data_IF_757568866010
#
_entry.id   IF_757568866010
#
_cell.length_a   1.000
_cell.length_b   1.000
_cell.length_c   1.000
_cell.angle_alpha   90.00
_cell.angle_beta   90.00
_cell.angle_gamma   90.00
#
_symmetry.space_group_name_H-M   'P 1'
#
loop_
_entity.id
_entity.type
_entity.pdbx_description
1 polymer ?
#
# COMPACT_ATOMS: atom_id res chain seq x y z
N UNK A 1 -23.41 -10.47 -12.07
CA UNK A 1 -22.43 -9.15 -11.31
C UNK A 1 -20.88 -9.37 -12.00
N UNK A 2 -20.41 -7.84 -12.07
CA UNK A 2 -18.80 -7.68 -12.28
C UNK A 2 -18.63 -7.43 -10.62
N UNK A 3 -17.65 -8.86 -10.51
CA UNK A 3 -16.75 -8.61 -9.21
C UNK A 3 -15.64 -7.59 -9.06
N UNK A 4 -15.94 -7.03 -8.23
CA UNK A 4 -14.97 -5.74 -8.20
C UNK A 4 -13.40 -5.77 -7.81
N UNK A 5 -12.39 -5.74 -8.64
CA UNK A 5 -11.22 -5.47 -8.12
C UNK A 5 -10.73 -5.20 -7.17
N UNK A 6 -9.90 -6.19 -6.06
CA UNK A 6 -9.80 -5.78 -5.00
C UNK A 6 -7.73 -5.44 -5.22
N UNK A 7 -7.71 -4.40 -5.11
CA UNK A 7 -5.95 -3.69 -5.29
C UNK A 7 -5.30 -3.27 -4.10
N UNK A 8 -4.48 -3.07 -3.57
CA UNK A 8 -3.69 -3.14 -2.54
C UNK A 8 -2.33 -1.91 -2.81
N UNK A 9 -1.94 -0.94 -2.12
CA UNK A 9 -1.08 0.00 -2.00
C UNK A 9 0.47 -0.55 -1.03
N UNK A 10 1.22 -0.74 -1.61
CA UNK A 10 2.81 -1.08 -0.74
C UNK A 10 3.37 -0.01 -0.59
N UNK A 11 3.56 0.76 0.51
CA UNK A 11 4.28 2.38 0.78
C UNK A 11 5.93 2.79 0.82
N UNK A 12 7.01 2.61 0.08
CA UNK A 12 8.19 2.17 0.57
C UNK A 12 8.77 3.72 1.12
N UNK A 13 8.31 4.57 1.66
CA UNK A 13 8.47 5.80 2.40
C UNK A 13 7.83 5.64 3.80
N UNK A 14 8.89 5.91 4.48
CA UNK A 14 8.62 5.66 6.25
C UNK A 14 8.81 7.47 6.77
N UNK A 15 8.91 8.21 6.02
CA UNK A 15 8.63 9.89 6.38
C UNK A 15 6.99 10.31 6.64
N UNK A 16 6.37 10.92 7.68
CA UNK A 16 5.37 10.94 7.49
C UNK A 16 4.89 12.13 6.48
N UNK A 17 5.50 13.04 6.39
CA UNK A 17 5.41 13.76 4.87
C UNK A 17 5.88 13.46 3.38
N UNK A 18 6.21 11.92 3.33
CA UNK A 18 5.91 11.42 1.78
C UNK A 18 5.12 11.51 0.61
N UNK A 19 5.36 12.04 -0.11
CA UNK A 19 4.68 12.67 -1.20
C UNK A 19 4.49 10.86 -2.20
N UNK A 20 5.26 10.14 -1.77
CA UNK A 20 5.26 8.51 -2.75
C UNK A 20 3.22 8.73 -1.13
N UNK A 21 3.95 8.69 -0.33
CA UNK A 21 2.10 8.22 0.66
C UNK A 21 1.12 9.18 0.35
N UNK A 22 1.73 10.57 -0.31
CA UNK A 22 0.15 11.44 -0.73
C UNK A 22 -0.31 11.02 -2.00
N UNK A 23 0.11 10.49 -3.09
CA UNK A 23 -0.05 9.29 -4.23
C UNK A 23 -1.02 8.14 -4.19
N UNK A 24 -0.12 7.21 -2.87
CA UNK A 24 -1.08 6.14 -2.36
C UNK A 24 -2.29 6.52 -1.36
N UNK A 25 -2.74 7.40 -1.11
CA UNK A 25 -3.66 7.67 -0.32
C UNK A 25 -4.81 8.49 -1.15
N UNK A 26 -4.34 9.44 -2.55
CA UNK A 26 -5.38 9.37 -3.79
C UNK A 26 -5.57 8.48 -4.16
N UNK A 27 -5.09 7.49 -4.62
CA UNK A 27 -5.55 6.13 -5.40
C UNK A 27 -6.68 5.98 -5.18
N UNK A 28 -7.43 5.49 -3.95
CA UNK A 28 -8.76 5.08 -3.86
C UNK A 28 -9.87 5.98 -4.14
N UNK A 29 -9.68 7.35 -3.93
CA UNK A 29 -10.40 8.60 -4.45
C UNK A 29 -10.67 8.43 -6.45
N UNK A 30 -9.32 7.86 -7.32
CA UNK A 30 -9.93 8.29 -8.10
C UNK A 30 -9.54 6.70 -9.21
N UNK A 31 -9.78 5.65 -8.68
CA UNK A 31 -9.92 4.39 -8.66
C UNK A 31 -11.62 4.07 -9.93
N UNK A 32 -11.48 3.28 -10.87
CA UNK A 32 -12.57 2.83 -11.52
C UNK A 32 -13.36 2.51 -10.86
N UNK A 33 -14.77 2.34 -11.39
CA UNK A 33 -15.93 2.00 -10.60
C UNK A 33 -15.73 0.33 -10.17
N UNK A 34 -14.75 -0.48 -10.93
CA UNK A 34 -14.76 -1.54 -11.03
C UNK A 34 -13.49 -2.43 -9.83
N UNK A 35 -12.64 -1.05 -9.27
CA UNK A 35 -11.57 -1.21 -8.49
C UNK A 35 -11.99 -0.85 -7.09
N UNK A 36 -11.25 -1.57 -6.00
CA UNK A 36 -11.21 -0.98 -4.48
C UNK A 36 -9.81 -0.74 -4.49
N UNK A 37 -9.18 0.13 -4.09
CA UNK A 37 -8.05 -0.04 -3.59
C UNK A 37 -7.53 0.55 -2.17
N UNK A 38 -6.78 -0.31 -1.53
CA UNK A 38 -7.08 -0.13 0.27
C UNK A 38 -5.04 -0.40 0.46
N UNK A 39 -4.63 0.34 1.57
CA UNK A 39 -3.41 0.61 2.04
C UNK A 39 -2.64 -0.92 2.69
N UNK A 40 -1.68 -1.36 2.31
CA UNK A 40 -1.20 -2.39 3.36
C UNK A 40 -1.20 -1.99 4.75
N UNK A 41 -0.14 -2.62 5.56
CA UNK A 41 0.14 -2.01 6.60
C UNK A 41 1.38 -1.25 6.27
N UNK A 42 2.34 -0.77 7.52
CA UNK A 42 3.76 -0.10 7.24
C UNK A 42 4.66 -1.42 7.21
N UNK A 43 5.84 -1.14 6.11
CA UNK A 43 6.62 -1.86 6.47
C UNK A 43 7.83 -1.24 7.35
N UNK A 44 7.35 -0.32 8.19
CA UNK A 44 8.56 0.42 9.60
C UNK A 44 9.00 -0.71 10.60
N UNK A 45 8.54 -1.67 11.03
CA UNK A 45 8.52 -2.88 11.85
C UNK A 45 9.06 -4.37 11.18
N UNK A 46 8.89 -4.64 9.87
CA UNK A 46 9.86 -5.20 9.10
C UNK A 46 11.59 -5.73 9.56
N UNK A 47 11.72 -6.59 10.18
CA UNK A 47 13.44 -6.88 10.76
C UNK A 47 13.99 -6.93 9.20
N UNK A 48 15.25 -6.45 9.10
CA UNK A 48 16.62 -6.92 8.46
C UNK A 48 16.17 -8.52 8.11
N UNK A 49 16.41 -9.05 7.01
CA UNK A 49 16.37 -10.35 6.78
C UNK A 49 17.76 -10.83 6.62
N UNK A 50 17.35 -12.15 8.35
CA UNK A 50 18.39 -12.95 8.29
C UNK A 50 18.26 -14.36 8.27
N UNK A 51 19.25 -14.67 6.80
CA UNK A 51 18.80 -16.17 7.21
C UNK A 51 19.26 -17.08 8.18
N UNK A 52 20.03 -16.78 9.10
CA UNK A 52 20.75 -17.65 10.22
C UNK A 52 19.58 -17.48 11.70
N UNK A 53 18.39 -16.67 11.34
CA UNK A 53 17.26 -16.53 12.28
C UNK A 53 15.92 -17.73 11.89
N UNK A 54 16.05 -18.13 10.61
CA UNK A 54 14.91 -18.47 10.17
C UNK A 54 14.66 -19.72 10.25
#
# INVERSE_FOLDING_TARGET
MSEKLQVVTLLGSLRKGSFNGMVARTLPKIAPASMEVNALPSIADIPLYDADVQ
#
